data_IF_172290757263
#
_entry.id   IF_172290757263
#
_cell.length_a   1.000
_cell.length_b   1.000
_cell.length_c   1.000
_cell.angle_alpha   90.00
_cell.angle_beta   90.00
_cell.angle_gamma   90.00
#
_symmetry.space_group_name_H-M   'P 1'
#
loop_
_entity.id
_entity.type
_entity.pdbx_description
1 polymer ?
#
# COMPACT_ATOMS: atom_id res chain seq x y z
N UNK A 1 -12.95 -7.58 5.08
CA UNK A 1 -12.48 -7.53 3.11
C UNK A 1 -14.01 -7.12 2.59
N UNK A 2 -14.49 -8.25 2.23
CA UNK A 2 -16.50 -7.92 1.58
C UNK A 2 -16.77 -6.30 1.86
N UNK A 3 -16.90 -5.95 3.08
CA UNK A 3 -17.15 -4.34 3.28
C UNK A 3 -16.37 -3.51 2.73
N UNK A 4 -15.40 -3.77 2.57
CA UNK A 4 -14.18 -2.78 2.51
C UNK A 4 -13.99 -2.69 0.91
N UNK A 5 -14.58 -3.66 0.32
CA UNK A 5 -14.97 -3.36 -1.46
C UNK A 5 -16.24 -3.10 -1.25
N UNK A 6 -17.24 -3.35 -0.74
CA UNK A 6 -19.05 -2.66 -0.90
C UNK A 6 -18.19 -1.03 -0.65
N UNK A 7 -18.03 -0.46 0.48
CA UNK A 7 -17.68 0.98 0.95
C UNK A 7 -16.77 2.02 -0.85
N UNK A 8 -15.97 1.10 -1.10
CA UNK A 8 -15.29 1.82 -2.22
C UNK A 8 -15.87 1.70 -3.67
N UNK A 9 -16.60 0.32 -3.84
CA UNK A 9 -17.42 0.55 -4.96
C UNK A 9 -18.68 1.12 -4.95
N UNK A 10 -19.49 1.62 -3.41
CA UNK A 10 -20.47 2.64 -3.91
C UNK A 10 -19.72 3.43 -2.33
N UNK A 11 -19.39 4.65 -2.61
CA UNK A 11 -18.60 5.20 -1.17
C UNK A 11 -20.13 6.14 -0.41
N UNK A 12 -20.28 6.10 0.34
CA UNK A 12 -21.68 6.18 1.37
C UNK A 12 -21.08 8.10 1.26
N UNK A 13 -22.42 8.66 1.26
CA UNK A 13 -22.17 10.26 1.91
C UNK A 13 -21.47 10.69 3.19
N UNK A 14 -21.59 9.21 4.37
CA UNK A 14 -21.27 9.67 5.50
C UNK A 14 -19.80 8.62 5.60
N UNK A 15 -18.54 9.42 5.12
CA UNK A 15 -17.60 8.28 4.87
C UNK A 15 -16.76 7.95 6.69
N UNK A 16 -16.66 8.79 7.34
CA UNK A 16 -16.54 8.90 8.65
C UNK A 16 -17.26 7.99 9.43
N UNK A 17 -18.67 7.70 9.25
CA UNK A 17 -19.21 6.66 10.24
C UNK A 17 -19.25 5.02 9.21
N UNK A 18 -19.13 5.05 7.89
CA UNK A 18 -18.76 4.10 7.33
C UNK A 18 -17.31 3.72 7.68
N UNK A 19 -16.50 4.25 7.96
CA UNK A 19 -15.09 3.82 8.32
C UNK A 19 -15.42 3.47 9.60
N UNK A 20 -16.05 4.13 10.68
CA UNK A 20 -16.20 3.46 12.25
C UNK A 20 -17.21 2.43 12.15
N UNK A 21 -17.55 1.71 11.20
CA UNK A 21 -18.36 0.62 10.83
C UNK A 21 -17.27 -0.82 10.28
N UNK A 22 -16.41 -0.37 9.59
CA UNK A 22 -15.21 -0.75 9.11
C UNK A 22 -14.07 -1.19 10.10
N UNK A 23 -14.18 -0.51 11.14
CA UNK A 23 -12.95 -0.57 11.96
C UNK A 23 -13.52 -1.85 12.85
N UNK A 24 -14.91 -2.04 13.43
CA UNK A 24 -15.77 -2.62 14.46
C UNK A 24 -15.21 -4.23 14.10
N UNK A 25 -14.96 -4.73 12.80
CA UNK A 25 -14.95 -5.84 12.59
C UNK A 25 -13.60 -5.83 12.62
N UNK A 26 -13.00 -5.32 12.76
CA UNK A 26 -11.38 -5.26 12.53
C UNK A 26 -10.31 -5.49 13.76
N UNK A 27 -11.64 -4.39 14.67
CA UNK A 27 -10.92 -4.55 16.20
C UNK A 27 -11.41 -5.73 16.64
N UNK A 28 -12.57 -6.23 16.59
CA UNK A 28 -12.72 -7.79 16.85
C UNK A 28 -11.68 -8.59 16.67
N UNK A 29 -11.97 -8.47 15.60
CA UNK A 29 -10.51 -9.91 14.72
C UNK A 29 -9.05 -9.23 15.82
N UNK A 30 -8.69 -8.16 15.68
CA UNK A 30 -7.69 -7.72 16.41
C UNK A 30 -7.36 -8.19 18.31
N UNK A 31 -8.80 -8.18 18.92
CA UNK A 31 -8.99 -8.74 20.07
C UNK A 31 -8.78 -10.01 20.66
N UNK A 32 -9.53 -10.76 19.08
CA UNK A 32 -9.70 -12.32 19.23
C UNK A 32 -8.38 -13.01 18.17
N UNK A 33 -7.20 -12.69 17.44
CA UNK A 33 -6.42 -12.82 16.73
C UNK A 33 -5.43 -13.99 17.96
N UNK A 34 -5.20 -13.85 19.04
CA UNK A 34 -4.33 -14.64 19.60
C UNK A 34 -5.42 -16.11 20.17
N UNK A 35 -6.84 -16.16 19.99
CA UNK A 35 -7.78 -17.38 19.88
C UNK A 35 -7.98 -18.03 18.48
N UNK A 36 -7.64 -17.44 17.58
CA UNK A 36 -7.59 -17.91 16.47
C UNK A 36 -6.82 -19.62 15.86
N UNK A 37 -5.86 -19.30 15.88
CA UNK A 37 -4.57 -20.30 15.77
C UNK A 37 -3.63 -20.44 17.52
N UNK A 38 -3.43 -21.93 17.19
CA UNK A 38 -2.12 -21.78 18.24
C UNK A 38 -0.57 -21.26 18.08
N UNK A 39 -0.88 -20.99 16.42
CA UNK A 39 0.70 -20.41 16.12
C UNK A 39 1.07 -19.14 16.06
N UNK A 40 1.91 -18.38 17.22
CA UNK A 40 1.95 -17.19 17.06
C UNK A 40 2.16 -16.64 15.94
N UNK A 41 3.55 -17.16 15.23
CA UNK A 41 4.07 -16.38 14.21
C UNK A 41 2.57 -16.48 13.24
N UNK A 42 1.79 -16.96 13.03
CA UNK A 42 0.64 -16.92 11.98
C UNK A 42 0.11 -15.38 12.92
N UNK A 43 -0.49 -15.60 14.18
CA UNK A 43 -0.92 -14.96 15.10
C UNK A 43 -0.80 -13.40 14.87
N UNK A 44 0.64 -13.07 15.55
CA UNK A 44 1.25 -12.09 15.01
C UNK A 44 1.37 -11.62 12.94
N UNK A 45 1.89 -11.94 13.04
CA UNK A 45 1.36 -11.87 11.19
C UNK A 45 0.23 -11.15 10.38
N UNK A 46 -1.12 -11.86 10.97
CA UNK A 46 -2.49 -11.48 11.09
C UNK A 46 -2.73 -9.98 11.47
N UNK A 47 -2.35 -10.16 12.83
CA UNK A 47 -2.35 -8.64 13.56
C UNK A 47 -1.56 -7.25 12.75
N UNK A 48 -0.70 -7.61 12.24
CA UNK A 48 0.31 -6.82 11.46
C UNK A 48 -0.16 -6.46 10.28
N UNK A 49 -0.56 -7.67 9.98
CA UNK A 49 -1.60 -7.52 7.99
C UNK A 49 -3.04 -6.48 8.70
N UNK A 50 -3.52 -6.33 9.37
CA UNK A 50 -4.98 -5.43 10.01
C UNK A 50 -4.61 -4.67 10.40
N UNK A 51 -3.57 -4.20 10.56
CA UNK A 51 -2.70 -3.00 11.02
C UNK A 51 -2.78 -2.20 9.67
N UNK A 52 -1.39 -3.00 8.82
CA UNK A 52 -1.59 -2.43 7.47
C UNK A 52 -2.21 -1.58 6.87
N UNK A 53 -3.40 -3.15 6.96
CA UNK A 53 -4.61 -2.83 6.00
C UNK A 53 -5.66 -1.51 6.08
N UNK A 54 -5.60 -1.66 7.62
CA UNK A 54 -6.60 -0.27 8.10
C UNK A 54 -6.13 1.11 7.76
N UNK A 55 -4.83 0.74 8.10
CA UNK A 55 -3.87 2.43 7.57
C UNK A 55 -3.94 2.68 6.20
N UNK A 56 -3.94 1.78 5.32
CA UNK A 56 -3.80 1.56 3.95
C UNK A 56 -5.60 2.08 3.99
N UNK A 57 -6.62 2.03 3.91
CA UNK A 57 -7.85 1.87 3.87
C UNK A 57 -8.33 3.07 4.67
N UNK A 58 -8.03 3.46 5.89
CA UNK A 58 -8.04 4.68 6.40
C UNK A 58 -7.36 6.33 5.02
N UNK A 59 -5.55 6.26 4.68
CA UNK A 59 -5.73 6.85 3.66
C UNK A 59 -5.87 6.82 2.33
N UNK A 60 -7.00 5.26 1.83
CA UNK A 60 -7.33 5.43 0.20
C UNK A 60 -9.01 6.42 0.83
N UNK A 61 -9.43 5.83 1.65
CA UNK A 61 -11.33 6.18 2.21
C UNK A 61 -11.34 7.99 2.63
N UNK A 62 -10.50 8.05 3.84
CA UNK A 62 -10.66 9.18 4.35
C UNK A 62 -9.89 10.34 3.64
N UNK A 63 -8.53 9.97 3.24
CA UNK A 63 -7.54 11.41 2.88
C UNK A 63 -7.74 11.17 1.12
N UNK A 64 -7.49 10.33 0.73
CA UNK A 64 -7.77 10.78 -0.66
C UNK A 64 -8.96 10.82 -1.14
N UNK A 65 -9.72 10.11 -0.48
CA UNK A 65 -11.63 10.08 -0.49
C UNK A 65 -11.78 9.58 -2.13
N UNK A 66 -10.97 8.59 -2.71
CA UNK A 66 -11.14 7.66 -3.55
C UNK A 66 -12.49 7.61 -4.23
N UNK A 67 -12.82 7.77 -5.36
CA UNK A 67 -14.23 8.06 -6.12
C UNK A 67 -14.52 6.82 -7.03
N UNK A 68 -15.19 5.70 -7.63
CA UNK A 68 -15.31 4.97 -8.39
C UNK A 68 -15.39 5.39 -10.11
N UNK A 69 -14.14 5.07 -10.85
CA UNK A 69 -14.74 5.70 -12.02
C UNK A 69 -15.05 4.58 -12.82
N UNK A 70 -15.95 4.58 -12.91
CA UNK A 70 -16.77 3.76 -13.92
C UNK A 70 -18.14 4.48 -13.92
N UNK A 71 -18.89 4.39 -15.13
CA UNK A 71 -19.82 5.47 -16.14
C UNK A 71 -21.16 4.74 -14.90
N UNK A 72 -21.68 6.30 -14.72
CA UNK A 72 -23.50 5.73 -14.25
C UNK A 72 -24.51 5.28 -14.49
N UNK A 73 -24.18 3.94 -14.32
CA UNK A 73 -25.12 2.57 -14.93
C UNK A 73 -24.30 1.55 -14.62
N UNK A 74 -22.83 1.56 -14.76
CA UNK A 74 -22.15 0.59 -14.59
C UNK A 74 -22.76 -0.73 -13.39
N UNK A 75 -23.00 -1.74 -14.21
CA UNK A 75 -22.87 -2.81 -13.60
C UNK A 75 -22.02 -3.35 -12.25
N UNK A 76 -22.37 -3.79 -11.05
CA UNK A 76 -21.92 -3.87 -9.56
C UNK A 76 -20.94 -4.73 -9.83
N UNK A 77 -20.41 -5.98 -10.79
CA UNK A 77 -19.46 -7.01 -11.21
C UNK A 77 -18.27 -5.31 -11.18
N UNK A 78 -18.49 -4.48 -12.21
CA UNK A 78 -17.13 -3.42 -13.03
C UNK A 78 -16.70 -2.56 -11.63
N UNK A 79 -17.69 -2.28 -10.68
CA UNK A 79 -17.50 -1.89 -9.38
C UNK A 79 -16.83 -2.29 -8.10
N UNK A 80 -17.05 -3.53 -8.23
CA UNK A 80 -16.42 -4.08 -7.78
C UNK A 80 -15.22 -5.11 -7.94
N UNK A 81 -14.26 -4.85 -8.99
CA UNK A 81 -13.58 -5.11 -10.12
C UNK A 81 -12.55 -3.66 -9.59
N UNK A 82 -13.28 -2.48 -10.29
CA UNK A 82 -12.68 -1.46 -10.06
C UNK A 82 -11.99 -1.00 -7.91
N UNK A 83 -13.14 -1.09 -7.29
CA UNK A 83 -12.80 -0.98 -5.70
C UNK A 83 -11.61 -2.19 -5.79
N UNK A 84 -11.59 -3.41 -6.31
CA UNK A 84 -10.56 -4.64 -5.87
C UNK A 84 -9.15 -3.61 -6.47
N UNK A 85 -9.23 -3.07 -7.76
CA UNK A 85 -8.00 -2.56 -8.20
C UNK A 85 -7.58 -0.93 -7.36
N UNK A 86 -8.45 -0.73 -6.33
CA UNK A 86 -8.08 0.35 -5.36
C UNK A 86 -7.33 -0.40 -4.56
N UNK A 87 -7.84 -2.03 -3.82
CA UNK A 87 -7.60 -2.40 -2.52
C UNK A 87 -6.26 -2.82 -2.87
N UNK A 88 -5.86 -3.10 -3.77
CA UNK A 88 -4.71 -3.56 -4.30
C UNK A 88 -3.23 -2.91 -4.74
N UNK A 89 -3.68 -1.61 -5.47
CA UNK A 89 -2.89 -0.77 -5.81
C UNK A 89 -2.01 -0.37 -4.75
N UNK A 90 -0.71 -0.03 -5.18
CA UNK A 90 0.60 0.56 -4.25
C UNK A 90 0.86 1.81 -4.73
N UNK A 91 -0.32 2.71 -5.50
CA UNK A 91 0.17 4.11 -5.93
C UNK A 91 -1.74 4.57 -6.20
N UNK A 92 -1.94 4.88 -5.14
CA UNK A 92 -3.83 5.29 -4.97
C UNK A 92 -3.36 6.67 -5.44
N UNK A 93 -1.94 7.48 -5.69
CA UNK A 93 -2.39 9.01 -6.35
C UNK A 93 -3.02 9.06 -7.84
N UNK A 94 -2.64 7.89 -8.31
CA UNK A 94 -3.32 7.74 -9.99
C UNK A 94 -4.71 7.97 -9.87
N UNK A 95 -5.39 7.31 -9.05
CA UNK A 95 -7.10 7.51 -8.83
C UNK A 95 -7.78 8.78 -7.55
N UNK A 96 -6.81 10.05 -7.65
CA UNK A 96 -7.12 11.05 -7.07
C UNK A 96 -8.39 11.86 -8.32
N UNK A 97 -9.61 11.56 -8.08
CA UNK A 97 -9.89 12.82 -8.61
C UNK A 97 -9.69 14.32 -8.39
N UNK A 98 -9.46 15.43 -8.85
CA UNK A 98 -9.26 16.85 -8.65
C UNK A 98 -10.65 17.44 -7.53
N UNK A 99 -10.14 17.89 -6.75
CA UNK A 99 -11.59 18.36 -6.16
C UNK A 99 -11.99 19.37 -7.27
N UNK A 100 -13.73 19.20 -7.25
CA UNK A 100 -14.55 19.36 -8.18
C UNK A 100 -14.56 20.73 -7.02
N UNK A 101 -13.90 21.77 -8.30
CA UNK A 101 -14.01 23.12 -8.41
C UNK A 101 -15.70 23.53 -8.63
N UNK A 102 -15.90 24.29 -7.44
CA UNK A 102 -16.92 24.73 -7.46
C UNK A 102 -16.92 25.56 -8.61
N UNK A 103 -17.46 25.62 -9.86
CA UNK A 103 -17.96 26.41 -10.60
C UNK A 103 -19.10 27.27 -9.48
N UNK A 104 -19.15 28.09 -9.37
CA UNK A 104 -20.36 28.65 -8.86
C UNK A 104 -21.08 29.04 -10.08
N UNK A 105 -22.19 28.56 -9.65
CA UNK A 105 -23.45 29.45 -10.61
C UNK A 105 -23.15 30.67 -10.69
N UNK A 106 -22.65 30.93 -11.59
CA UNK A 106 -22.82 32.72 -12.37
C UNK A 106 -23.20 32.00 -13.59
N UNK A 107 -25.02 32.31 -13.73
CA UNK A 107 -26.68 32.21 -14.65
C UNK A 107 -25.91 32.98 -15.76
N UNK A 108 -25.49 32.76 -16.77
CA UNK A 108 -26.78 33.83 -17.95
C UNK A 108 -25.99 35.22 -18.20
N UNK A 109 -25.33 34.77 -19.47
CA UNK A 109 -25.75 36.04 -20.33
C UNK A 109 -24.92 35.22 -21.67
N UNK A 110 -26.36 35.04 -22.56
CA UNK A 110 -26.28 35.54 -24.28
C UNK A 110 -25.80 34.46 -24.98
N UNK A 111 -26.31 33.29 -25.83
CA UNK A 111 -25.96 33.31 -26.97
C UNK A 111 -24.99 33.94 -27.80
N UNK A 112 -24.31 33.43 -28.72
CA UNK A 112 -23.89 33.46 -30.14
C UNK A 112 -22.54 33.17 -30.44
N UNK A 113 -22.42 32.23 -31.59
CA UNK A 113 -21.35 31.54 -32.62
C UNK A 113 -20.27 30.80 -32.05
N UNK A 114 -19.80 29.80 -31.96
CA UNK A 114 -19.20 29.25 -33.27
C UNK A 114 -18.89 28.12 -33.01
N UNK A 115 -18.94 27.16 -33.71
CA UNK A 115 -18.97 25.74 -34.11
C UNK A 115 -17.32 25.38 -34.11
N UNK A 116 -16.59 24.93 -33.17
CA UNK A 116 -15.39 24.40 -33.12
C UNK A 116 -15.55 22.89 -33.79
N UNK A 117 -14.53 22.87 -34.53
CA UNK A 117 -14.43 21.30 -34.57
C UNK A 117 -14.06 20.49 -33.98
N UNK A 118 -15.02 19.16 -33.71
CA UNK A 118 -14.71 17.97 -32.62
C UNK A 118 -13.42 17.41 -32.86
N UNK A 119 -12.05 17.54 -33.68
CA UNK A 119 -11.24 16.82 -34.12
C UNK A 119 -9.96 17.17 -33.22
N UNK A 120 -10.18 17.90 -32.02
CA UNK A 120 -8.72 18.15 -30.47
C UNK A 120 -9.00 17.98 -29.38
N UNK A 121 -10.36 16.97 -29.28
CA UNK A 121 -10.01 16.33 -27.54
C UNK A 121 -9.87 15.07 -27.90
N UNK A 122 -8.70 14.44 -28.53
CA UNK A 122 -8.78 13.38 -28.50
C UNK A 122 -6.51 13.24 -28.74
N UNK A 123 -5.89 14.13 -28.29
CA UNK A 123 -4.37 14.26 -28.70
C UNK A 123 -4.28 14.66 -27.47
N UNK A 124 -4.57 14.81 -25.80
CA UNK A 124 -3.27 14.67 -25.26
C UNK A 124 -3.68 13.79 -24.17
N UNK A 125 -3.56 12.69 -24.65
CA UNK A 125 -2.76 11.39 -23.93
C UNK A 125 -1.30 11.83 -23.73
N UNK A 126 -0.89 12.89 -22.90
CA UNK A 126 0.23 13.71 -22.15
C UNK A 126 0.75 12.29 -21.66
N UNK A 127 2.19 11.84 -22.55
CA UNK A 127 3.11 11.29 -22.31
C UNK A 127 3.36 11.64 -20.64
N UNK A 128 3.28 10.81 -19.51
CA UNK A 128 3.65 11.28 -18.33
C UNK A 128 5.02 11.16 -18.30
N UNK A 129 5.54 12.02 -18.58
CA UNK A 129 7.47 11.85 -18.07
C UNK A 129 7.06 11.25 -16.51
N UNK A 130 7.81 10.06 -16.33
CA UNK A 130 8.10 10.10 -14.95
C UNK A 130 8.75 10.65 -14.11
N UNK A 131 7.87 11.43 -12.97
CA UNK A 131 8.32 12.19 -12.48
C UNK A 131 9.46 12.50 -11.72
N UNK A 132 10.59 11.60 -11.60
CA UNK A 132 11.79 11.03 -11.30
C UNK A 132 13.02 10.98 -12.54
N UNK A 133 13.78 11.92 -12.24
CA UNK A 133 14.93 11.69 -13.31
C UNK A 133 15.76 10.59 -13.46
N UNK A 134 15.63 9.47 -12.69
CA UNK A 134 16.25 8.41 -12.01
C UNK A 134 16.71 7.55 -13.39
N UNK A 135 17.91 7.25 -13.68
CA UNK A 135 17.96 6.39 -14.51
C UNK A 135 17.47 4.47 -13.76
N UNK A 136 17.07 3.91 -14.84
CA UNK A 136 16.57 2.23 -14.47
C UNK A 136 17.72 1.63 -13.74
N UNK A 137 19.13 2.20 -13.84
CA UNK A 137 19.81 1.70 -13.24
C UNK A 137 20.17 2.06 -12.03
N UNK A 138 19.67 3.58 -12.06
CA UNK A 138 20.27 4.38 -10.12
C UNK A 138 19.39 3.78 -9.28
N UNK A 139 18.16 3.42 -9.94
CA UNK A 139 16.99 2.76 -9.10
C UNK A 139 16.86 1.58 -8.68
N UNK A 140 17.96 0.47 -9.53
CA UNK A 140 18.12 -0.46 -9.01
C UNK A 140 19.58 -1.24 -8.39
N UNK A 141 20.04 0.37 -8.28
CA UNK A 141 21.30 0.26 -7.25
C UNK A 141 20.84 0.65 -6.00
N UNK A 142 19.91 1.70 -5.72
CA UNK A 142 19.25 2.10 -4.82
C UNK A 142 18.74 1.07 -4.13
N UNK A 143 17.87 0.68 -4.74
CA UNK A 143 17.02 -0.98 -3.80
C UNK A 143 18.06 -2.25 -3.48
N UNK A 144 18.72 -2.57 -4.16
CA UNK A 144 20.43 -3.15 -3.84
C UNK A 144 21.29 -2.51 -2.86
N UNK A 145 21.24 -1.50 -2.98
CA UNK A 145 21.86 -0.52 -1.13
C UNK A 145 20.75 -1.12 -0.47
N UNK A 146 19.78 -0.31 -0.12
CA UNK A 146 18.64 -0.14 0.40
C UNK A 146 18.66 -2.12 1.08
N UNK A 147 18.68 -3.05 0.07
CA UNK A 147 18.90 -4.32 0.37
C UNK A 147 20.20 -5.34 1.61
N UNK A 148 21.03 -4.83 0.74
CA UNK A 148 22.59 -4.65 1.22
C UNK A 148 22.43 -4.39 2.75
N UNK A 149 22.18 -2.57 2.95
CA UNK A 149 22.33 -2.11 4.15
C UNK A 149 20.89 -2.88 5.42
N UNK A 150 20.11 -3.19 4.80
CA UNK A 150 19.45 -3.89 5.80
C UNK A 150 19.45 -5.20 6.44
N UNK A 151 20.14 -5.73 5.06
CA UNK A 151 21.22 -7.41 5.17
C UNK A 151 22.01 -6.98 6.47
N UNK A 152 23.07 -5.76 6.37
CA UNK A 152 24.14 -5.42 7.19
C UNK A 152 23.44 -5.04 8.43
N UNK A 153 22.42 -4.10 8.68
CA UNK A 153 21.90 -3.99 10.12
C UNK A 153 21.58 -5.20 10.55
N UNK A 154 21.12 -6.03 9.87
CA UNK A 154 20.31 -7.68 10.61
C UNK A 154 21.27 -8.44 11.12
N UNK A 155 22.75 -8.32 10.00
CA UNK A 155 23.70 -9.28 10.50
C UNK A 155 24.46 -8.42 11.84
N UNK A 156 24.49 -7.43 11.84
CA UNK A 156 25.16 -6.36 12.51
C UNK A 156 24.09 -6.29 14.16
N UNK A 157 22.53 -6.36 14.33
CA UNK A 157 22.20 -6.59 15.04
C UNK A 157 22.35 -8.33 15.72
N UNK A 158 22.58 -9.19 14.68
CA UNK A 158 22.53 -10.32 15.54
C UNK A 158 23.78 -11.17 15.96
N UNK A 159 25.40 -10.00 15.43
CA UNK A 159 26.28 -10.70 15.98
C UNK A 159 26.81 -9.77 16.96
N UNK A 160 26.06 -8.57 17.33
CA UNK A 160 26.92 -8.01 18.32
C UNK A 160 25.55 -6.99 19.33
N UNK A 161 24.50 -7.18 18.99
CA UNK A 161 23.21 -6.84 19.87
C UNK A 161 22.16 -8.58 20.60
N UNK A 162 23.28 -9.53 20.13
CA UNK A 162 22.63 -10.38 20.92
C UNK A 162 24.29 -10.99 21.88
N UNK A 163 24.53 -10.82 22.59
CA UNK A 163 25.61 -11.33 23.24
C UNK A 163 25.82 -13.17 23.79
N UNK A 164 26.42 -13.82 23.40
CA UNK A 164 26.90 -15.22 23.82
C UNK A 164 27.87 -15.53 24.96
N UNK A 165 26.54 -15.46 26.15
CA UNK A 165 26.49 -15.77 27.45
C UNK A 165 27.08 -15.24 28.94
N UNK A 166 26.95 -13.69 28.21
CA UNK A 166 27.14 -13.06 29.62
C UNK A 166 26.65 -11.84 30.26
N UNK A 167 25.94 -11.71 31.53
CA UNK A 167 25.32 -11.11 31.91
C UNK A 167 24.77 -11.42 33.23
N UNK A 168 24.93 -11.09 34.51
CA UNK A 168 24.53 -11.79 35.77
C UNK A 168 23.53 -10.54 36.03
N UNK A 169 22.23 -10.24 36.07
CA UNK A 169 21.20 -9.21 36.32
C UNK A 169 21.57 -7.96 37.32
N UNK A 170 21.30 -7.05 37.42
CA UNK A 170 21.48 -5.85 37.98
C UNK A 170 20.54 -5.93 39.21
N UNK A 171 20.81 -6.02 40.48
CA UNK A 171 19.73 -6.07 41.60
C UNK A 171 18.19 -5.29 41.71
N UNK A 172 18.49 -4.70 40.74
CA UNK A 172 17.09 -3.91 40.36
C UNK A 172 16.47 -4.37 39.42
N UNK A 173 16.72 -5.02 38.72
CA UNK A 173 15.88 -6.00 37.32
C UNK A 173 15.21 -6.96 38.12
N UNK A 174 15.37 -7.35 39.02
CA UNK A 174 14.83 -8.42 39.77
C UNK A 174 13.18 -8.42 39.99
N UNK A 175 13.01 -7.51 40.39
CA UNK A 175 11.43 -6.74 40.89
C UNK A 175 10.77 -6.61 39.73
N UNK A 176 11.16 -6.28 38.34
CA UNK A 176 10.19 -6.11 37.86
C UNK A 176 9.22 -7.31 37.24
N UNK A 177 7.82 -6.78 37.11
CA UNK A 177 6.76 -8.09 36.31
C UNK A 177 7.77 -9.04 35.42
N UNK A 178 7.21 -10.19 35.91
CA UNK A 178 7.72 -11.42 34.85
C UNK A 178 7.62 -10.69 33.00
N UNK A 179 6.44 -10.14 33.22
CA UNK A 179 6.14 -9.41 31.71
C UNK A 179 7.39 -8.30 30.82
N UNK A 180 8.11 -7.84 31.98
CA UNK A 180 9.09 -7.07 32.20
C UNK A 180 10.78 -7.54 32.08
N UNK A 181 10.31 -8.79 32.05
CA UNK A 181 11.70 -10.00 32.28
C UNK A 181 12.49 -9.40 31.11
N UNK A 182 14.16 -8.77 31.27
CA UNK A 182 14.97 -7.96 29.99
C UNK A 182 14.63 -8.95 28.49
N UNK A 183 14.69 -10.52 28.92
CA UNK A 183 14.88 -11.90 28.65
C UNK A 183 13.37 -12.24 27.38
N UNK A 184 12.51 -11.72 27.93
CA UNK A 184 11.01 -11.59 27.20
C UNK A 184 11.23 -10.02 26.44
N UNK A 185 11.13 -8.83 26.78
CA UNK A 185 11.89 -7.92 26.07
C UNK A 185 12.68 -7.93 24.88
N UNK A 186 13.60 -8.35 25.23
CA UNK A 186 14.66 -8.81 23.90
C UNK A 186 14.01 -9.81 23.03
N UNK A 187 13.56 -11.17 23.53
CA UNK A 187 12.77 -11.39 22.64
C UNK A 187 11.28 -11.07 22.00
N UNK A 188 10.82 -10.52 22.42
CA UNK A 188 9.50 -9.57 21.93
C UNK A 188 9.97 -8.76 20.83
N UNK A 189 11.30 -7.66 21.46
CA UNK A 189 11.97 -6.77 20.21
C UNK A 189 12.42 -7.69 18.97
N UNK A 190 13.36 -9.09 19.11
CA UNK A 190 13.68 -9.82 18.21
C UNK A 190 12.53 -9.82 17.16
N UNK A 191 11.79 -10.35 18.02
CA UNK A 191 10.61 -10.97 16.97
C UNK A 191 9.80 -9.96 16.22
N UNK A 192 9.79 -8.82 17.00
CA UNK A 192 9.07 -7.36 16.41
C UNK A 192 10.30 -7.35 14.93
N UNK A 193 11.25 -7.06 15.59
CA UNK A 193 12.35 -6.40 14.12
C UNK A 193 12.46 -7.50 13.20
N UNK A 194 12.23 -8.60 13.63
CA UNK A 194 12.83 -10.02 12.36
C UNK A 194 11.58 -9.65 11.60
N UNK A 195 10.27 -10.23 12.63
CA UNK A 195 9.29 -10.60 11.30
C UNK A 195 8.46 -9.19 11.29
N UNK A 196 8.78 -8.07 11.78
CA UNK A 196 7.89 -6.77 11.14
C UNK A 196 8.36 -6.19 10.11
N UNK A 197 9.48 -5.23 10.98
CA UNK A 197 10.40 -4.71 9.73
C UNK A 197 11.28 -5.47 9.04
N UNK A 198 11.88 -5.95 9.17
CA UNK A 198 12.54 -7.34 8.62
C UNK A 198 12.23 -7.81 7.57
N UNK A 199 10.58 -8.46 7.79
CA UNK A 199 9.94 -9.38 6.74
C UNK A 199 9.03 -8.17 6.12
N UNK A 200 8.81 -7.44 6.48
CA UNK A 200 7.92 -5.99 5.53
C UNK A 200 8.58 -5.70 4.98
N UNK A 201 9.85 -5.53 5.26
CA UNK A 201 10.81 -4.78 4.32
C UNK A 201 11.95 -5.36 3.19
N UNK A 202 11.75 -6.37 3.78
CA UNK A 202 12.38 -8.41 3.02
C UNK A 202 11.38 -8.20 1.18
N UNK A 203 10.06 -8.47 2.38
CA UNK A 203 8.86 -8.07 1.02
C UNK A 203 8.65 -7.35 -0.04
N UNK A 204 8.97 -5.93 0.81
CA UNK A 204 8.75 -4.80 0.13
C UNK A 204 9.97 -4.88 -1.20
N UNK A 205 11.39 -4.94 -0.49
CA UNK A 205 12.47 -5.02 -1.40
C UNK A 205 12.33 -6.32 -2.60
N UNK A 206 11.75 -7.68 -2.23
CA UNK A 206 11.53 -8.82 -3.41
C UNK A 206 10.50 -8.22 -4.02
N UNK A 207 9.59 -7.90 -3.38
CA UNK A 207 8.56 -7.37 -4.66
C UNK A 207 8.90 -6.04 -5.80
N UNK A 208 9.79 -5.19 -4.95
CA UNK A 208 10.40 -4.16 -6.12
C UNK A 208 11.40 -4.86 -7.07
N UNK A 209 11.79 -6.06 -6.51
CA UNK A 209 12.69 -6.72 -7.73
C UNK A 209 12.15 -7.01 -8.68
N UNK A 210 11.12 -8.21 -8.33
CA UNK A 210 10.12 -8.56 -9.00
C UNK A 210 9.69 -7.79 -10.24
N UNK A 211 8.58 -6.98 -9.74
CA UNK A 211 8.41 -6.20 -10.68
C UNK A 211 9.47 -5.63 -11.49
N UNK A 212 10.71 -5.43 -10.99
CA UNK A 212 11.85 -4.75 -12.20
C UNK A 212 12.19 -5.92 -13.09
N UNK A 213 12.13 -7.08 -12.96
CA UNK A 213 12.35 -8.26 -13.96
C UNK A 213 11.21 -8.24 -14.65
N UNK A 214 9.55 -8.31 -14.48
CA UNK A 214 8.82 -8.42 -15.21
C UNK A 214 8.81 -7.36 -15.92
N UNK A 215 8.98 -6.30 -15.61
CA UNK A 215 8.71 -4.71 -16.37
C UNK A 215 10.16 -5.04 -17.45
N UNK A 216 11.27 -4.99 -17.01
CA UNK A 216 12.19 -5.45 -18.02
C UNK A 216 12.20 -6.46 -19.09
N UNK A 217 11.55 -7.64 -18.73
CA UNK A 217 11.28 -8.41 -20.14
C UNK A 217 10.31 -8.14 -20.32
N UNK A 218 9.38 -7.73 -20.10
CA UNK A 218 7.99 -6.98 -20.96
C UNK A 218 8.36 -6.31 -21.80
N UNK A 219 9.61 -5.26 -21.58
CA UNK A 219 9.96 -4.41 -22.19
C UNK A 219 10.92 -5.39 -23.80
N UNK A 220 11.75 -5.87 -23.22
CA UNK A 220 12.47 -7.18 -24.48
C UNK A 220 11.64 -7.41 -24.69
N UNK A 221 10.10 -8.03 -24.65
CA UNK A 221 9.56 -8.47 -25.53
C UNK A 221 8.65 -7.53 -26.57
N UNK A 222 8.78 -6.15 -26.04
CA UNK A 222 8.09 -5.28 -26.85
C UNK A 222 9.26 -5.03 -27.94
N UNK A 223 10.05 -4.69 -27.45
CA UNK A 223 11.92 -4.33 -28.59
C UNK A 223 11.29 -5.22 -29.69
N UNK A 224 11.33 -6.71 -29.13
CA UNK A 224 11.43 -7.99 -30.45
C UNK A 224 9.87 -7.96 -31.04
N UNK A 225 9.17 -7.28 -30.54
CA UNK A 225 7.89 -7.88 -31.41
C UNK A 225 7.03 -6.48 -31.98
N UNK A 226 7.71 -5.74 -32.95
CA UNK A 226 7.35 -4.79 -33.39
C UNK A 226 5.70 -4.33 -33.35
N UNK A 227 4.72 -5.78 -34.06
CA UNK A 227 3.63 -5.55 -34.17
C UNK A 227 2.71 -5.86 -32.87
N UNK A 228 3.35 -6.62 -31.59
CA UNK A 228 2.90 -6.00 -30.60
C UNK A 228 2.89 -4.96 -30.08
N UNK A 229 3.71 -3.88 -30.09
CA UNK A 229 3.73 -2.73 -29.88
C UNK A 229 2.65 -1.61 -30.64
N UNK A 230 2.09 -2.19 -31.86
CA UNK A 230 0.84 -1.44 -32.46
C UNK A 230 -0.36 -1.73 -31.83
N UNK A 231 -0.30 -2.78 -31.16
CA UNK A 231 -1.51 -3.85 -30.80
C UNK A 231 -1.92 -3.25 -29.09
N UNK A 232 -0.63 -2.91 -28.63
CA UNK A 232 -0.72 -2.91 -27.10
C UNK A 232 -1.07 -0.80 -26.74
N UNK A 233 -0.42 -0.28 -27.73
CA UNK A 233 -0.34 1.28 -27.79
C UNK A 233 -1.82 2.05 -27.79
#
# INVERSE_FOLDING_TARGET
>A
MAYALYILAYPPRHRYLAFLFLCAPILYAFKYHLSLTPWYSLNDTFGRMLYIWLAYMSYAFLLVRVTPDVEPGAGWRQRVQWAGKVLYTRHLGEYHTPPVTHQACDEEKDEEQAMQPASEIGMLRRRREPPHRLNRLDLCLRHAAKAVLFLAINHTYDTYLIPPKTYPPAPFIRHLPSSLAVHELRLRAMMTWNVCIGDMLYFESLYSVVVFVIVRELDRLLERSPVLGEVLA
#
